data_IF_561451248228
#
_entry.id   IF_561451248228
#
_cell.length_a   1.000
_cell.length_b   1.000
_cell.length_c   1.000
_cell.angle_alpha   90.00
_cell.angle_beta   90.00
_cell.angle_gamma   90.00
#
_symmetry.space_group_name_H-M   'P 1'
#
loop_
_entity.id
_entity.type
_entity.pdbx_description
1 polymer ?
#
# COMPACT_ATOMS: atom_id res chain seq x y z
N UNK A 1 -7.63 12.24 -5.94
CA UNK A 1 -6.02 11.76 -5.62
C UNK A 1 -5.54 10.57 -6.09
N UNK A 2 -4.66 10.95 -6.66
CA UNK A 2 -3.70 10.01 -7.27
C UNK A 2 -2.54 9.54 -6.32
N UNK A 3 -2.44 8.57 -5.62
CA UNK A 3 -1.53 8.20 -4.76
C UNK A 3 -0.16 7.20 -5.54
N UNK A 4 1.28 7.87 -5.62
CA UNK A 4 1.93 7.10 -5.86
C UNK A 4 3.06 6.72 -5.18
N UNK A 5 3.19 5.95 -4.08
CA UNK A 5 3.53 5.80 -3.35
C UNK A 5 2.36 4.94 -1.72
N UNK A 6 3.07 3.98 -1.36
CA UNK A 6 2.19 4.16 -0.04
C UNK A 6 3.44 3.02 1.21
N UNK A 7 3.90 3.74 2.15
CA UNK A 7 4.43 3.35 3.23
C UNK A 7 4.16 3.25 4.26
N UNK A 8 3.98 1.25 4.58
CA UNK A 8 3.57 0.99 5.98
C UNK A 8 4.81 1.17 6.56
N UNK A 9 4.90 1.99 7.87
CA UNK A 9 5.69 2.56 9.03
C UNK A 9 5.78 1.30 10.03
N UNK A 10 4.13 1.27 10.13
CA UNK A 10 4.09 -0.42 10.70
C UNK A 10 3.39 -0.98 10.16
N UNK A 11 3.62 -2.20 10.66
CA UNK A 11 3.19 -3.35 9.75
C UNK A 11 1.77 -3.48 9.95
N UNK A 12 0.71 -3.52 9.15
CA UNK A 12 -0.27 -3.89 8.89
C UNK A 12 -0.76 -5.19 9.81
N UNK A 13 -2.66 -4.66 10.33
CA UNK A 13 -2.77 -5.74 11.60
C UNK A 13 -3.22 -6.83 11.00
N UNK A 14 -3.53 -6.86 9.98
CA UNK A 14 -4.20 -8.08 8.92
C UNK A 14 -3.80 -7.62 7.67
N UNK A 15 -3.56 -9.04 7.22
CA UNK A 15 -3.99 -9.30 5.15
C UNK A 15 -5.24 -8.30 4.48
N UNK A 16 -6.07 -8.23 5.29
CA UNK A 16 -7.04 -6.85 4.62
C UNK A 16 -6.80 -5.79 4.79
N UNK A 17 -6.40 -5.84 5.98
CA UNK A 17 -5.83 -3.73 5.73
C UNK A 17 -4.54 -3.45 5.02
N UNK A 18 -3.81 -4.41 4.64
CA UNK A 18 -2.81 -3.85 4.03
C UNK A 18 -2.94 -3.94 2.63
N UNK A 19 -3.73 -5.00 1.54
CA UNK A 19 -4.33 -5.20 0.37
C UNK A 19 -4.94 -3.56 0.52
N UNK A 20 -6.03 -3.39 1.35
CA UNK A 20 -6.94 -1.92 1.01
C UNK A 20 -5.93 -0.55 0.98
N UNK A 21 -4.97 -0.75 1.99
CA UNK A 21 -4.38 0.32 2.00
C UNK A 21 -3.14 0.56 0.55
N UNK A 22 -2.03 -0.64 0.21
CA UNK A 22 -1.66 -0.69 -0.66
C UNK A 22 -2.41 -0.03 -2.67
N UNK A 23 -3.71 -0.66 -2.31
CA UNK A 23 -4.69 -0.41 -3.20
C UNK A 23 -4.99 0.96 -3.75
N UNK A 24 -4.38 1.68 -2.67
CA UNK A 24 -4.62 3.33 -3.36
C UNK A 24 -3.63 3.95 -4.29
N UNK A 25 -2.80 3.01 -4.41
CA UNK A 25 -1.55 3.38 -5.54
C UNK A 25 -1.08 2.69 -6.67
N UNK A 26 -2.23 1.31 -6.53
CA UNK A 26 -1.97 0.75 -8.03
C UNK A 26 -3.58 0.62 -8.90
N UNK A 27 -4.18 1.86 -8.89
CA UNK A 27 -5.79 1.65 -9.83
C UNK A 27 -5.18 1.75 -11.42
N UNK A 28 -5.71 1.70 -12.27
CA UNK A 28 -6.25 1.58 -14.07
C UNK A 28 -4.93 1.36 -14.38
N UNK A 29 -4.30 0.17 -14.23
CA UNK A 29 -3.15 0.10 -15.00
C UNK A 29 -2.06 0.18 -14.31
N UNK A 30 -2.16 0.80 -13.49
CA UNK A 30 -0.77 1.27 -12.65
C UNK A 30 -0.42 0.39 -11.57
N UNK A 31 0.92 -0.53 -11.96
CA UNK A 31 1.57 -1.13 -11.01
C UNK A 31 1.54 -0.64 -9.16
N UNK A 32 1.56 0.64 -8.93
CA UNK A 32 2.01 1.78 -7.74
C UNK A 32 3.07 1.12 -7.13
N UNK A 33 3.67 1.70 -6.02
CA UNK A 33 4.29 1.48 -5.10
C UNK A 33 4.16 1.42 -3.52
N UNK A 34 4.19 0.13 -3.23
CA UNK A 34 3.92 0.26 -1.81
C UNK A 34 5.74 -0.48 -0.99
N UNK A 35 6.08 0.02 0.03
CA UNK A 35 7.00 -0.17 1.04
C UNK A 35 6.37 -0.29 2.48
N UNK A 36 6.93 -1.60 2.99
CA UNK A 36 6.70 -1.85 4.23
C UNK A 36 7.28 -2.00 5.27
N UNK A 37 8.07 -1.68 6.78
CA UNK A 37 8.80 -1.60 7.37
C UNK A 37 8.45 -3.03 8.04
N UNK A 38 9.11 -4.00 8.13
CA UNK A 38 9.53 -4.93 9.16
C UNK A 38 10.44 -5.54 9.61
N UNK A 39 10.13 -5.48 11.07
CA UNK A 39 11.47 -5.54 11.93
C UNK A 39 11.04 -7.29 12.73
#
# INVERSE_FOLDING_TARGET
PHVSHVINYDVPASYNDYVHRIGRTGRAGNAGKALTFVL
#
